data_IF_388630276795
#
_entry.id   IF_388630276795
#
_cell.length_a   1.000
_cell.length_b   1.000
_cell.length_c   1.000
_cell.angle_alpha   90.00
_cell.angle_beta   90.00
_cell.angle_gamma   90.00
#
_symmetry.space_group_name_H-M   'P 1'
#
loop_
_entity.id
_entity.type
_entity.pdbx_description
1 polymer ?
#
# COMPACT_ATOMS: atom_id res chain seq x y z
N UNK A 1 30.49 -0.59 -34.34
CA UNK A 1 29.11 -0.37 -34.08
C UNK A 1 28.17 -1.54 -34.68
N UNK A 2 27.97 -2.37 -33.65
CA UNK A 2 26.23 -2.66 -33.53
C UNK A 2 26.16 -3.54 -32.10
N UNK A 3 24.97 -2.61 -31.65
CA UNK A 3 24.41 -3.66 -30.73
C UNK A 3 24.41 -5.31 -30.34
N UNK A 4 24.52 -5.76 -29.29
CA UNK A 4 23.61 -6.99 -29.08
C UNK A 4 23.14 -6.71 -27.66
N UNK A 5 21.77 -6.23 -27.72
CA UNK A 5 20.79 -6.38 -26.92
C UNK A 5 19.93 -7.67 -27.21
N UNK A 6 20.65 -8.62 -26.79
CA UNK A 6 19.50 -9.70 -26.74
C UNK A 6 18.83 -10.02 -24.86
N UNK A 7 17.92 -8.71 -25.10
CA UNK A 7 17.60 -8.47 -23.17
C UNK A 7 16.02 -9.30 -23.59
N UNK A 8 16.22 -10.20 -22.25
CA UNK A 8 15.66 -10.64 -21.27
C UNK A 8 13.87 -11.83 -21.12
N UNK A 9 13.61 -11.52 -22.63
CA UNK A 9 11.81 -11.67 -22.62
C UNK A 9 11.67 -13.10 -23.60
N UNK A 10 13.38 -13.66 -24.24
CA UNK A 10 13.32 -14.64 -25.06
C UNK A 10 13.08 -16.34 -24.07
N UNK A 11 13.04 -15.77 -22.88
CA UNK A 11 13.01 -17.35 -21.78
C UNK A 11 11.65 -17.71 -21.78
N UNK A 12 10.45 -16.58 -22.38
CA UNK A 12 9.16 -16.84 -22.07
C UNK A 12 8.26 -17.24 -23.29
N UNK A 13 9.26 -17.60 -24.63
CA UNK A 13 7.89 -18.64 -25.41
C UNK A 13 7.72 -19.81 -24.96
N UNK A 14 6.38 -19.67 -24.91
CA UNK A 14 5.60 -20.84 -24.87
C UNK A 14 5.54 -21.73 -25.93
N UNK A 15 5.80 -22.97 -25.32
CA UNK A 15 5.81 -24.30 -26.25
C UNK A 15 4.54 -24.08 -27.37
N UNK A 16 4.52 -23.92 -28.46
CA UNK A 16 3.14 -24.11 -29.21
C UNK A 16 2.57 -25.50 -28.91
N UNK A 17 3.19 -26.45 -28.44
CA UNK A 17 2.09 -27.59 -28.26
C UNK A 17 2.13 -28.87 -27.13
N UNK A 18 1.64 -28.03 -26.34
CA UNK A 18 0.51 -29.20 -25.21
C UNK A 18 -1.28 -29.14 -25.59
N UNK A 19 -1.68 -30.29 -25.67
CA UNK A 19 -2.88 -30.63 -25.59
C UNK A 19 -3.87 -29.62 -25.15
N UNK A 20 -5.29 -29.51 -25.38
CA UNK A 20 -6.09 -28.68 -25.60
C UNK A 20 -6.56 -28.35 -23.77
N UNK A 21 -6.46 -29.82 -23.40
CA UNK A 21 -6.95 -30.09 -22.08
C UNK A 21 -5.86 -29.70 -20.90
N UNK A 22 -4.90 -29.63 -21.26
CA UNK A 22 -3.95 -29.23 -20.02
C UNK A 22 -3.36 -27.46 -19.93
N UNK A 23 -4.28 -26.38 -21.08
CA UNK A 23 -3.76 -25.43 -21.11
C UNK A 23 -4.37 -24.77 -19.90
N UNK A 24 -5.57 -24.54 -19.71
CA UNK A 24 -6.11 -24.08 -18.57
C UNK A 24 -5.70 -24.70 -17.03
N UNK A 25 -5.61 -25.79 -16.80
CA UNK A 25 -4.21 -25.98 -15.51
C UNK A 25 -3.03 -25.19 -15.53
N UNK A 26 -2.16 -25.44 -16.85
CA UNK A 26 -0.95 -24.69 -17.45
C UNK A 26 -0.90 -23.07 -16.80
N UNK A 27 -1.72 -22.12 -17.12
CA UNK A 27 -2.59 -21.02 -17.40
C UNK A 27 -2.91 -20.64 -15.99
N UNK A 28 -3.57 -21.37 -14.77
CA UNK A 28 -3.92 -21.66 -13.51
C UNK A 28 -2.56 -21.70 -12.59
N UNK A 29 -1.62 -22.87 -12.69
CA UNK A 29 -0.26 -22.95 -12.14
C UNK A 29 0.72 -22.23 -12.54
N UNK A 30 1.09 -21.30 -13.91
CA UNK A 30 1.76 -20.10 -14.13
C UNK A 30 1.14 -18.97 -13.56
N UNK A 31 -0.18 -18.54 -13.30
CA UNK A 31 -0.76 -17.60 -12.42
C UNK A 31 -0.51 -17.54 -11.03
N UNK A 32 -0.76 -19.25 -10.55
CA UNK A 32 -0.30 -18.79 -9.11
C UNK A 32 0.96 -18.92 -9.04
N UNK A 33 2.31 -19.47 -9.61
CA UNK A 33 3.89 -19.30 -9.66
C UNK A 33 4.06 -17.76 -9.85
N UNK A 34 3.03 -16.59 -10.52
CA UNK A 34 3.24 -15.70 -11.09
C UNK A 34 2.59 -14.85 -9.64
N UNK A 35 1.45 -15.21 -9.20
CA UNK A 35 1.29 -15.14 -7.61
C UNK A 35 2.35 -15.64 -6.16
N UNK A 36 3.32 -16.18 -6.55
CA UNK A 36 3.76 -16.14 -4.71
C UNK A 36 4.97 -14.92 -4.86
N UNK A 37 4.71 -14.87 -3.37
CA UNK A 37 5.57 -14.37 -3.50
C UNK A 37 7.31 -14.87 -3.28
N UNK A 38 7.98 -13.42 -3.66
CA UNK A 38 9.40 -14.25 -3.84
C UNK A 38 10.03 -13.47 -2.37
N UNK A 39 11.29 -14.42 -1.90
CA UNK A 39 12.24 -14.22 -1.37
C UNK A 39 13.32 -15.31 -1.56
N UNK A 40 14.80 -14.61 -1.71
CA UNK A 40 14.96 -12.85 -1.85
C UNK A 40 14.43 -12.82 -3.42
N UNK A 41 14.28 -11.38 -3.35
CA UNK A 41 14.08 -10.65 -4.68
C UNK A 41 14.58 -10.93 -6.10
N UNK A 42 14.25 -11.94 -7.24
CA UNK A 42 15.01 -11.79 -8.14
C UNK A 42 16.15 -10.85 -8.90
N UNK A 43 17.05 -11.61 -8.85
CA UNK A 43 18.39 -10.21 -9.36
C UNK A 43 18.88 -9.24 -8.53
N UNK A 44 18.86 -10.26 -7.12
CA UNK A 44 19.40 -9.33 -6.34
C UNK A 44 20.77 -8.57 -6.23
N UNK A 45 21.55 -8.81 -7.36
CA UNK A 45 22.62 -8.62 -7.57
C UNK A 45 22.80 -7.26 -8.25
N UNK A 46 21.67 -6.73 -8.86
CA UNK A 46 21.33 -5.53 -9.58
C UNK A 46 21.30 -4.38 -8.64
N UNK A 47 22.06 -3.66 -8.64
CA UNK A 47 21.67 -1.98 -8.12
C UNK A 47 20.56 -1.51 -8.02
N UNK A 48 19.92 -1.64 -8.84
CA UNK A 48 18.63 -1.03 -9.25
C UNK A 48 17.55 -1.70 -8.58
N UNK A 49 17.76 -3.39 -8.45
CA UNK A 49 16.79 -4.10 -7.62
C UNK A 49 16.98 -4.32 -5.82
N UNK A 50 18.50 -3.98 -6.03
CA UNK A 50 18.87 -3.62 -4.21
C UNK A 50 18.51 -2.13 -3.65
N UNK A 51 18.44 -1.04 -4.74
CA UNK A 51 17.89 0.23 -4.29
C UNK A 51 16.40 0.30 -4.40
N UNK A 52 16.14 -0.73 -4.90
CA UNK A 52 14.13 -0.44 -4.70
C UNK A 52 13.58 -1.63 -3.85
N UNK A 53 14.51 -2.58 -3.39
CA UNK A 53 14.07 -3.52 -1.65
C UNK A 53 14.21 -2.61 -0.71
N UNK A 54 15.44 -1.61 -0.67
CA UNK A 54 15.50 -0.49 0.36
C UNK A 54 14.11 0.65 0.49
N UNK A 55 13.83 0.70 -0.65
CA UNK A 55 12.68 1.65 -0.89
C UNK A 55 11.87 0.88 -0.17
N UNK A 56 11.37 0.17 -0.87
CA UNK A 56 9.90 -0.60 0.17
C UNK A 56 10.36 -1.48 1.05
N UNK A 57 11.49 -1.63 1.68
CA UNK A 57 11.57 -1.66 3.25
C UNK A 57 11.34 -0.20 3.82
N UNK A 58 11.73 0.85 3.53
CA UNK A 58 11.62 1.97 4.22
C UNK A 58 10.09 2.36 4.11
N UNK A 59 9.24 2.54 2.44
CA UNK A 59 7.96 2.17 2.48
C UNK A 59 6.80 1.30 3.66
N UNK A 60 6.97 0.13 3.59
CA UNK A 60 6.56 -0.69 4.71
C UNK A 60 7.07 -0.93 5.58
N UNK A 61 8.33 -0.37 6.52
CA UNK A 61 8.38 0.33 7.72
C UNK A 61 7.55 1.35 8.09
N UNK A 62 7.42 2.42 7.09
CA UNK A 62 6.35 3.91 7.74
C UNK A 62 5.20 3.64 7.57
N UNK A 63 4.52 3.22 6.71
CA UNK A 63 2.96 2.49 7.40
C UNK A 63 2.78 1.91 8.37
N UNK A 64 4.10 0.67 9.10
CA UNK A 64 3.94 -0.52 10.11
C UNK A 64 4.21 0.67 11.53
N UNK A 65 5.22 1.23 11.49
CA UNK A 65 5.42 2.44 12.39
C UNK A 65 4.63 3.56 12.94
N UNK A 66 3.98 3.87 11.68
CA UNK A 66 2.86 5.08 11.93
C UNK A 66 1.86 4.10 12.37
N UNK A 67 1.39 3.17 11.78
CA UNK A 67 -0.02 2.39 12.15
C UNK A 67 0.35 2.39 13.89
N UNK A 68 1.16 1.65 14.58
CA UNK A 68 1.64 1.38 15.97
C UNK A 68 1.76 3.30 16.68
N UNK A 69 2.20 4.03 15.98
CA UNK A 69 2.53 5.35 16.46
C UNK A 69 0.93 5.66 16.90
N UNK A 70 0.24 5.48 16.13
CA UNK A 70 -1.42 5.66 16.36
C UNK A 70 -2.38 5.04 17.00
N UNK A 71 -1.59 4.09 17.87
CA UNK A 71 -2.26 2.82 18.50
C UNK A 71 -2.80 1.47 17.57
N UNK A 72 -2.88 1.63 15.92
CA UNK A 72 -3.28 0.39 15.27
C UNK A 72 -2.22 -0.92 15.58
N UNK A 73 -3.11 -1.96 15.91
CA UNK A 73 -2.29 -3.05 15.69
C UNK A 73 -1.41 -4.28 14.35
N UNK A 74 -0.92 -3.85 14.49
CA UNK A 74 -0.06 -4.56 12.71
C UNK A 74 0.19 -5.90 12.96
N UNK A 75 0.46 -6.48 12.31
CA UNK A 75 0.36 -8.11 12.85
C UNK A 75 0.90 -8.87 11.94
N UNK A 76 1.84 -7.73 10.69
CA UNK A 76 3.08 -8.40 9.95
C UNK A 76 3.05 -7.18 8.80
N UNK A 77 4.65 -7.09 8.74
CA UNK A 77 5.20 -6.17 7.66
C UNK A 77 5.88 -7.58 6.75
N UNK A 78 6.08 -7.03 5.59
CA UNK A 78 6.23 -7.83 4.39
C UNK A 78 6.91 -7.47 3.21
N UNK A 79 8.06 -7.94 3.21
CA UNK A 79 8.63 -6.51 1.77
C UNK A 79 8.98 -7.78 0.79
N UNK A 80 8.19 -8.67 0.60
CA UNK A 80 8.67 -9.74 -0.58
C UNK A 80 8.51 -9.26 -1.58
N UNK A 81 8.26 -9.91 -2.94
CA UNK A 81 8.08 -9.02 -3.76
C UNK A 81 7.31 -10.65 -4.50
N UNK A 82 5.74 -9.54 -5.35
CA UNK A 82 4.59 -10.72 -6.11
C UNK A 82 4.77 -10.28 -7.56
N UNK A 83 4.74 -10.94 -8.51
CA UNK A 83 3.76 -10.13 -9.61
C UNK A 83 1.87 -10.65 -9.80
N UNK A 84 1.87 -10.00 -9.67
CA UNK A 84 -0.13 -9.27 -9.56
C UNK A 84 -0.49 -9.43 -11.07
N UNK A 85 -1.20 -10.28 -11.65
CA UNK A 85 -1.95 -10.30 -12.68
C UNK A 85 -3.42 -9.25 -12.52
N UNK A 86 -3.38 -8.21 -12.89
CA UNK A 86 -4.56 -7.30 -13.21
C UNK A 86 -5.23 -7.35 -14.92
N UNK A 87 -6.56 -6.99 -14.99
CA UNK A 87 -7.29 -6.40 -15.90
C UNK A 87 -6.34 -5.67 -16.88
N UNK A 88 -5.57 -5.00 -16.42
CA UNK A 88 -5.17 -3.52 -16.76
C UNK A 88 -3.48 -4.04 -17.12
N UNK A 89 -3.10 -5.56 -17.05
CA UNK A 89 -1.89 -6.00 -17.18
C UNK A 89 -0.97 -6.41 -15.77
N UNK A 90 0.03 -7.10 -15.95
CA UNK A 90 0.56 -7.50 -15.22
C UNK A 90 1.31 -6.80 -14.38
N UNK A 91 1.55 -6.31 -13.05
CA UNK A 91 2.29 -5.13 -12.37
C UNK A 91 2.91 -5.79 -11.23
N UNK A 92 3.80 -5.42 -10.57
CA UNK A 92 4.40 -5.88 -9.26
C UNK A 92 3.78 -5.27 -8.21
N UNK A 93 3.70 -5.98 -7.36
CA UNK A 93 3.60 -5.49 -5.80
C UNK A 93 4.97 -5.58 -5.21
N UNK A 94 5.61 -4.98 -4.02
CA UNK A 94 6.57 -4.62 -3.60
C UNK A 94 5.84 -4.42 -2.03
N UNK A 95 6.07 -5.33 -1.31
CA UNK A 95 5.66 -5.39 0.21
C UNK A 95 4.16 -5.17 0.72
N UNK A 96 3.73 -5.63 2.03
CA UNK A 96 2.52 -5.25 2.59
C UNK A 96 2.76 -4.97 3.81
N UNK A 97 2.16 -3.92 4.41
CA UNK A 97 1.94 -4.07 5.98
C UNK A 97 0.64 -4.52 5.72
N UNK A 98 -0.01 -5.79 6.83
CA UNK A 98 -0.84 -6.06 7.68
C UNK A 98 -1.61 -5.84 8.82
N UNK A 99 -2.32 -4.52 8.94
CA UNK A 99 -2.78 -4.29 10.37
C UNK A 99 -4.37 -4.55 10.43
N UNK A 100 -4.30 -5.36 11.97
CA UNK A 100 -5.21 -5.60 12.28
C UNK A 100 -6.68 -4.79 12.23
N UNK A 101 -7.82 -5.99 11.24
CA UNK A 101 -8.95 -5.19 10.71
C UNK A 101 -9.65 -4.15 12.11
N UNK A 102 -9.27 -4.21 13.01
CA UNK A 102 -10.74 -3.75 13.97
C UNK A 102 -11.12 -2.06 13.83
N UNK A 103 -10.29 -1.77 12.77
CA UNK A 103 -10.80 -0.45 12.86
C UNK A 103 -11.85 -0.09 12.08
N UNK A 104 -12.98 0.51 12.47
CA UNK A 104 -14.47 0.35 12.29
C UNK A 104 -14.41 1.26 10.84
N UNK A 105 -13.64 2.21 10.68
CA UNK A 105 -13.33 3.02 9.39
C UNK A 105 -13.74 1.77 8.11
N UNK A 106 -12.46 0.95 8.11
CA UNK A 106 -12.09 0.12 6.93
C UNK A 106 -13.44 -0.56 7.13
N UNK A 107 -14.22 -1.08 7.85
CA UNK A 107 -15.68 -1.32 8.30
C UNK A 107 -16.63 -1.05 7.46
N UNK A 108 -16.13 0.43 7.88
CA UNK A 108 -17.50 1.69 7.04
C UNK A 108 -17.39 1.90 6.08
N UNK A 109 -16.02 1.97 5.11
CA UNK A 109 -15.62 1.46 3.86
C UNK A 109 -16.09 0.74 2.88
N UNK A 110 -16.25 -0.34 3.67
CA UNK A 110 -16.39 -2.04 2.85
C UNK A 110 -17.90 -1.62 2.80
N UNK A 111 -19.08 -1.79 3.73
CA UNK A 111 -19.97 -1.47 3.82
C UNK A 111 -20.71 -0.39 2.83
N UNK A 112 -20.15 0.64 2.84
CA UNK A 112 -20.48 1.84 1.88
C UNK A 112 -20.29 1.53 0.51
N UNK A 113 -19.36 0.69 0.18
CA UNK A 113 -18.88 0.35 -1.09
C UNK A 113 -20.09 -0.56 -1.61
N UNK A 114 -20.39 -1.56 -0.57
CA UNK A 114 -21.18 -2.53 -1.12
C UNK A 114 -22.45 -1.94 -1.35
N UNK A 115 -23.00 -0.64 -0.53
CA UNK A 115 -24.21 -0.13 -0.53
C UNK A 115 -24.33 0.47 -1.50
N UNK A 116 -23.33 0.78 -1.99
CA UNK A 116 -23.04 1.83 -3.41
C UNK A 116 -23.13 0.75 -4.58
N UNK A 117 -22.59 -0.31 -4.52
CA UNK A 117 -22.65 -1.26 -5.66
C UNK A 117 -24.18 -2.09 -5.80
N UNK A 118 -24.64 -2.14 -4.73
CA UNK A 118 -26.59 -2.53 -4.54
C UNK A 118 -26.74 -1.29 -5.44
N UNK A 119 -26.79 0.29 -4.94
CA UNK A 119 -27.46 1.09 -5.77
C UNK A 119 -27.69 1.28 -7.19
N UNK A 120 -26.30 1.09 -7.11
CA UNK A 120 -25.78 0.91 -9.15
C UNK A 120 -26.62 0.07 -9.72
N UNK A 121 -27.56 -1.02 -9.31
CA UNK A 121 -28.33 -2.08 -9.80
C UNK A 121 -29.76 -1.60 -9.96
N UNK A 122 -30.08 -0.70 -8.72
CA UNK A 122 -31.39 -0.50 -8.52
C UNK A 122 -31.85 1.18 -7.98
N UNK A 123 -32.49 1.73 -9.33
CA UNK A 123 -32.47 3.45 -9.21
C UNK A 123 -33.47 3.93 -7.96
N UNK A 124 -34.27 3.08 -7.69
CA UNK A 124 -34.66 2.88 -6.28
C UNK A 124 -34.41 3.04 -5.08
N UNK A 125 -33.26 2.46 -4.90
CA UNK A 125 -32.69 2.17 -3.80
C UNK A 125 -32.40 3.68 -2.40
N UNK A 126 -33.10 3.48 -1.34
CA UNK A 126 -33.15 4.51 -0.35
C UNK A 126 -31.67 4.97 0.50
N UNK A 127 -30.87 4.06 0.10
CA UNK A 127 -29.34 4.44 0.76
C UNK A 127 -28.89 5.40 0.26
N UNK A 128 -29.36 6.37 0.35
CA UNK A 128 -28.87 7.97 0.02
C UNK A 128 -28.86 8.67 1.90
N UNK A 129 -28.37 7.78 2.76
CA UNK A 129 -28.52 8.24 4.04
C UNK A 129 -27.37 9.60 3.88
N UNK A 130 -27.06 10.92 4.60
CA UNK A 130 -26.06 11.71 4.45
C UNK A 130 -25.32 11.53 5.71
N UNK A 131 -24.44 11.11 5.76
CA UNK A 131 -23.39 11.97 6.71
C UNK A 131 -22.42 13.11 6.45
N UNK A 132 -22.92 13.65 6.73
CA UNK A 132 -22.28 15.25 7.27
C UNK A 132 -20.90 15.33 8.18
N UNK A 133 -19.83 15.44 6.99
CA UNK A 133 -18.48 15.94 7.85
C UNK A 133 -19.02 16.56 7.00
N UNK A 134 -19.60 18.14 6.66
CA UNK A 134 -19.61 18.91 5.48
C UNK A 134 -18.11 19.73 5.29
N UNK A 135 -17.92 19.50 3.94
CA UNK A 135 -16.42 19.98 3.14
C UNK A 135 -16.10 21.14 3.84
N UNK A 136 -16.58 21.84 4.40
CA UNK A 136 -16.67 23.40 5.27
C UNK A 136 -15.58 23.26 6.42
N UNK A 137 -15.53 22.45 7.17
CA UNK A 137 -14.65 22.34 8.84
C UNK A 137 -13.52 21.74 8.15
N UNK A 138 -13.21 20.98 7.20
CA UNK A 138 -12.24 20.62 6.40
C UNK A 138 -10.22 21.13 6.47
N UNK A 139 -10.58 22.14 7.06
CA UNK A 139 -9.29 22.64 7.15
C UNK A 139 -8.21 23.43 8.65
N UNK A 140 -9.68 23.08 9.68
CA UNK A 140 -9.87 24.30 10.87
C UNK A 140 -9.25 23.17 12.13
N UNK A 141 -9.30 22.14 11.88
CA UNK A 141 -9.04 21.39 13.28
C UNK A 141 -8.03 20.21 13.08
N UNK A 142 -6.57 20.49 13.43
CA UNK A 142 -5.66 19.32 12.79
C UNK A 142 -6.22 18.04 14.05
N UNK A 143 -7.02 17.97 14.87
CA UNK A 143 -7.10 16.89 16.00
C UNK A 143 -8.06 16.58 15.51
N UNK A 144 -8.57 16.77 14.16
CA UNK A 144 -9.46 15.65 13.37
C UNK A 144 -8.99 14.67 12.21
N UNK A 145 -7.48 15.11 12.56
CA UNK A 145 -7.11 13.68 11.31
C UNK A 145 -7.07 12.95 11.74
N UNK A 146 -7.48 11.57 10.50
CA UNK A 146 -7.93 10.56 10.51
C UNK A 146 -6.38 9.64 10.71
N UNK A 147 -6.77 8.88 11.63
CA UNK A 147 -4.94 8.04 11.32
C UNK A 147 -4.95 7.05 10.78
N UNK A 148 -6.17 6.34 9.72
CA UNK A 148 -5.93 5.48 9.10
C UNK A 148 -5.34 6.23 7.59
N UNK A 149 -6.10 7.39 7.35
CA UNK A 149 -5.25 8.34 6.63
C UNK A 149 -3.85 8.87 6.28
N UNK A 150 -3.08 9.06 7.85
CA UNK A 150 -1.55 9.29 7.80
C UNK A 150 -1.45 7.77 7.14
N UNK A 151 -2.04 6.93 7.83
CA UNK A 151 -1.40 5.36 7.79
C UNK A 151 -1.28 5.67 6.17
N UNK A 152 -2.07 5.11 5.11
CA UNK A 152 -1.81 5.18 3.87
C UNK A 152 -0.98 5.92 3.45
N UNK A 153 -0.41 7.44 3.66
CA UNK A 153 0.65 8.17 2.93
C UNK A 153 2.04 8.09 3.79
N UNK A 154 2.06 7.21 4.57
CA UNK A 154 3.21 6.81 5.74
C UNK A 154 4.35 6.26 5.27
N UNK A 155 4.09 5.46 4.40
CA UNK A 155 4.93 4.93 3.56
C UNK A 155 5.77 5.73 2.36
N UNK A 156 5.04 6.44 1.40
CA UNK A 156 5.36 7.76 0.81
C UNK A 156 6.31 8.77 1.52
N UNK A 157 5.67 8.90 2.81
CA UNK A 157 6.88 10.11 3.55
C UNK A 157 7.95 9.67 3.72
N UNK A 158 7.94 8.13 4.34
CA UNK A 158 9.28 7.18 4.99
C UNK A 158 10.20 7.17 3.84
N UNK A 159 9.90 6.89 3.01
CA UNK A 159 11.12 6.16 1.69
C UNK A 159 10.99 7.59 1.07
N UNK A 160 10.53 8.68 0.74
CA UNK A 160 10.86 10.52 1.07
C UNK A 160 11.86 10.72 1.62
N UNK A 161 11.68 10.81 3.12
CA UNK A 161 12.48 11.10 3.97
C UNK A 161 13.60 10.39 3.75
N UNK A 162 14.19 9.16 3.46
CA UNK A 162 15.65 8.58 2.84
C UNK A 162 15.73 8.89 1.64
N UNK A 163 15.39 9.51 0.83
CA UNK A 163 15.55 9.98 0.00
C UNK A 163 15.06 9.46 -2.02
N UNK A 164 14.64 8.20 -1.48
CA UNK A 164 13.67 8.01 -2.48
C UNK A 164 12.71 8.46 -3.10
N UNK A 165 12.45 8.04 -4.53
CA UNK A 165 10.94 9.00 -5.43
C UNK A 165 10.01 7.43 -5.14
N UNK A 166 9.73 7.39 -4.20
CA UNK A 166 8.55 6.62 -4.13
C UNK A 166 7.33 7.44 -4.24
N UNK A 167 6.30 6.76 -5.28
CA UNK A 167 4.89 6.54 -5.81
C UNK A 167 4.21 5.41 -5.35
N UNK A 168 3.10 5.32 -4.96
CA UNK A 168 2.05 4.12 -4.33
C UNK A 168 0.71 4.42 -4.79
N UNK A 169 0.42 2.97 -6.13
CA UNK A 169 -0.37 3.33 -7.10
C UNK A 169 -1.57 2.55 -5.87
N UNK A 170 -1.54 1.81 -5.22
CA UNK A 170 -2.34 0.87 -4.07
C UNK A 170 -2.68 2.07 -2.67
N UNK A 171 -1.75 2.86 -2.51
CA UNK A 171 -2.17 3.74 -1.16
C UNK A 171 -2.72 5.06 -1.92
N UNK A 172 -2.53 5.55 -3.09
CA UNK A 172 -3.23 5.94 -3.84
C UNK A 172 -4.63 6.02 -3.93
N UNK A 173 -4.92 4.79 -4.22
CA UNK A 173 -6.37 4.15 -4.59
C UNK A 173 -6.86 3.82 -2.77
N UNK A 174 -6.06 3.14 -1.81
CA UNK A 174 -6.79 3.34 -0.34
C UNK A 174 -7.10 4.87 0.20
N UNK A 175 -6.54 6.01 -0.19
CA UNK A 175 -6.25 7.06 0.32
C UNK A 175 -7.63 7.86 -0.15
N UNK A 176 -7.81 7.58 -1.60
CA UNK A 176 -9.12 8.24 -2.36
C UNK A 176 -10.29 7.55 -1.78
N UNK A 177 -10.31 5.92 -1.32
CA UNK A 177 -11.42 5.16 -0.78
C UNK A 177 -11.81 5.90 0.90
N UNK A 178 -10.76 5.95 1.25
CA UNK A 178 -11.27 6.49 2.80
C UNK A 178 -11.47 8.00 2.71
N UNK A 179 -10.97 9.01 1.82
CA UNK A 179 -11.34 10.76 1.70
C UNK A 179 -12.86 10.19 1.38
N UNK A 180 -13.21 9.45 -0.08
CA UNK A 180 -14.63 9.50 -0.40
C UNK A 180 -15.66 8.96 1.24
N UNK A 181 -14.91 7.91 2.07
CA UNK A 181 -15.69 7.47 2.85
C UNK A 181 -15.89 8.51 4.28
N UNK A 182 -14.73 9.05 4.75
CA UNK A 182 -14.49 10.03 5.87
C UNK A 182 -15.06 11.45 5.23
N UNK A 183 -15.13 12.31 4.04
CA UNK A 183 -15.09 13.50 3.51
C UNK A 183 -16.52 13.41 2.03
N UNK A 184 -16.57 12.28 1.81
CA UNK A 184 -18.10 12.76 0.81
C UNK A 184 -19.39 13.15 1.35
N UNK A 185 -20.09 13.67 0.50
CA UNK A 185 -21.55 13.93 0.68
C UNK A 185 -22.12 12.71 0.41
N UNK A 186 -23.62 12.60 0.58
CA UNK A 186 -24.44 11.26 0.29
C UNK A 186 -23.83 10.34 -1.30
N UNK A 187 -23.52 10.97 -2.04
CA UNK A 187 -22.95 10.63 -3.56
C UNK A 187 -21.86 9.62 -3.09
N UNK A 188 -20.65 10.29 -2.19
CA UNK A 188 -19.59 9.21 -2.03
C UNK A 188 -18.72 10.54 -2.83
N UNK A 189 -19.19 11.74 -3.25
CA UNK A 189 -18.47 12.41 -4.35
C UNK A 189 -17.21 13.17 -3.67
N UNK A 190 -15.84 12.90 -3.76
CA UNK A 190 -15.17 13.89 -3.41
C UNK A 190 -14.63 14.82 -4.73
N UNK A 191 -13.98 16.02 -4.95
CA UNK A 191 -13.40 16.31 -6.10
C UNK A 191 -12.06 16.13 -5.83
N UNK A 192 -11.71 15.41 -7.43
CA UNK A 192 -10.08 14.90 -7.48
C UNK A 192 -9.00 15.91 -6.65
N UNK A 193 -8.87 17.88 -6.80
CA UNK A 193 -8.54 18.85 -6.94
C UNK A 193 -8.60 18.84 -5.48
N UNK A 194 -9.43 18.51 -4.22
CA UNK A 194 -9.45 18.21 -2.89
C UNK A 194 -8.90 16.94 -2.51
N UNK A 195 -9.14 15.56 -3.23
CA UNK A 195 -8.37 14.67 -2.80
C UNK A 195 -6.72 14.99 -2.84
N UNK A 196 -5.95 15.74 -4.35
CA UNK A 196 -4.78 15.71 -4.17
C UNK A 196 -4.31 16.94 -3.17
N UNK A 197 -5.32 17.62 -2.37
CA UNK A 197 -5.14 18.86 -1.58
C UNK A 197 -4.99 18.30 -0.24
N UNK A 198 -5.83 16.70 0.05
CA UNK A 198 -6.16 16.38 1.38
C UNK A 198 -4.91 15.26 0.88
N UNK A 199 -4.20 14.69 0.32
CA UNK A 199 -3.20 13.81 0.34
C UNK A 199 -2.04 14.91 0.75
N UNK A 200 -1.44 16.05 -0.01
CA UNK A 200 -0.41 16.58 0.57
C UNK A 200 0.00 17.07 1.71
N UNK A 201 -1.71 17.62 2.45
CA UNK A 201 -1.83 17.93 3.75
C UNK A 201 -1.54 17.12 4.37
N UNK A 202 -1.88 15.50 4.27
CA UNK A 202 -1.66 14.51 5.25
C UNK A 202 0.19 14.04 4.70
N UNK A 203 0.19 14.18 3.74
CA UNK A 203 2.09 14.06 3.66
C UNK A 203 3.29 14.84 4.02
N UNK A 204 2.32 16.17 4.18
CA UNK A 204 3.07 17.06 5.29
C UNK A 204 2.77 16.77 6.81
N UNK A 205 1.99 16.52 7.42
CA UNK A 205 1.63 15.69 8.52
C UNK A 205 2.80 14.78 8.67
N UNK A 206 2.28 13.79 8.21
CA UNK A 206 3.34 12.46 8.01
C UNK A 206 5.39 12.92 8.29
N UNK A 207 5.56 13.80 7.42
CA UNK A 207 6.56 14.11 7.19
C UNK A 207 7.14 15.02 8.43
N UNK A 208 6.30 15.88 9.36
CA UNK A 208 6.51 16.59 10.52
C UNK A 208 6.31 15.26 11.88
N UNK A 209 5.91 14.44 11.57
CA UNK A 209 5.30 13.86 12.58
C UNK A 209 6.82 12.46 12.49
N UNK A 210 7.31 12.24 11.54
CA UNK A 210 8.70 11.76 10.98
C UNK A 210 9.90 12.32 11.72
N UNK A 211 9.40 13.91 11.62
CA UNK A 211 10.47 14.79 11.64
C UNK A 211 10.91 14.77 13.48
N UNK A 212 9.56 15.51 14.04
CA UNK A 212 9.38 16.34 15.23
C UNK A 212 9.71 14.94 16.26
N UNK A 213 8.48 13.77 16.05
CA UNK A 213 8.78 12.72 17.41
C UNK A 213 9.76 12.05 17.53
N UNK A 214 10.65 11.92 19.02
CA UNK A 214 11.56 11.73 19.06
C UNK A 214 11.48 10.45 18.87
N UNK A 215 12.53 9.56 18.61
CA UNK A 215 12.69 7.62 18.08
C UNK A 215 11.97 7.77 17.47
N UNK A 216 10.86 8.27 16.80
CA UNK A 216 9.96 7.01 15.30
C UNK A 216 10.91 7.13 14.01
N UNK A 217 11.57 8.05 13.91
CA UNK A 217 12.61 7.99 12.57
C UNK A 217 13.67 6.76 13.17
N UNK A 218 14.07 6.99 14.59
CA UNK A 218 14.67 5.70 14.35
C UNK A 218 14.36 4.54 14.43
N UNK A 219 13.00 4.54 14.89
CA UNK A 219 12.33 3.32 14.45
C UNK A 219 12.08 2.69 13.06
N UNK A 220 11.65 3.08 12.52
CA UNK A 220 11.61 3.01 11.16
C UNK A 220 13.12 2.53 10.32
N UNK A 221 14.33 3.17 10.64
CA UNK A 221 14.99 2.73 10.48
C UNK A 221 15.56 1.50 10.94
N UNK A 222 15.39 1.04 12.02
CA UNK A 222 15.84 -0.22 12.31
C UNK A 222 14.91 -1.27 12.05
N UNK A 223 13.82 -1.15 12.14
CA UNK A 223 12.43 -1.61 11.15
C UNK A 223 12.85 -2.08 10.07
N UNK A 224 13.21 -1.08 9.30
CA UNK A 224 13.42 -1.27 7.77
C UNK A 224 15.12 -2.18 7.48
N UNK A 225 15.89 -2.07 8.45
CA UNK A 225 17.27 -2.60 8.57
C UNK A 225 16.32 -4.46 8.54
N UNK A 226 15.82 -4.14 9.62
CA UNK A 226 15.34 -5.60 10.46
C UNK A 226 14.80 -6.31 9.11
N UNK A 227 13.94 -6.08 8.17
CA UNK A 227 13.03 -6.42 7.50
C UNK A 227 14.10 -6.97 5.92
N UNK A 228 14.82 -6.01 5.83
CA UNK A 228 16.17 -6.19 4.79
C UNK A 228 16.72 -7.42 5.51
N UNK A 229 17.18 -7.87 6.88
CA UNK A 229 18.38 -8.79 7.46
C UNK A 229 17.16 -10.26 7.54
N UNK A 230 16.30 -9.68 7.12
CA UNK A 230 14.62 -11.04 7.75
C UNK A 230 15.31 -12.46 6.39
N UNK A 231 15.55 -13.41 7.18
CA UNK A 231 15.65 -14.75 6.57
C UNK A 231 14.70 -14.77 5.42
N UNK A 232 13.45 -14.04 5.55
CA UNK A 232 12.07 -14.36 4.95
C UNK A 232 11.51 -13.19 4.39
N UNK A 233 12.18 -11.69 4.70
CA UNK A 233 11.85 -10.58 4.19
C UNK A 233 10.37 -10.22 4.79
N UNK A 234 10.37 -10.49 6.20
CA UNK A 234 8.91 -10.75 7.20
C UNK A 234 9.35 -10.03 8.36
N UNK A 235 8.32 -9.62 9.21
CA UNK A 235 8.67 -9.11 10.49
C UNK A 235 7.37 -9.35 10.91
N UNK A 236 6.76 -10.06 11.79
CA UNK A 236 5.75 -9.67 12.63
C UNK A 236 5.65 -8.67 13.76
N UNK A 237 4.05 -8.19 13.81
CA UNK A 237 4.04 -6.86 14.75
C UNK A 237 4.88 -7.15 16.06
N UNK A 238 4.88 -8.30 17.11
CA UNK A 238 5.79 -7.95 18.06
C UNK A 238 7.60 -7.56 17.68
N UNK A 239 7.73 -8.40 16.72
CA UNK A 239 9.12 -7.80 16.49
C UNK A 239 9.23 -6.44 16.06
N UNK A 240 8.51 -6.12 15.60
CA UNK A 240 8.39 -4.20 14.95
C UNK A 240 8.04 -3.72 16.68
N UNK A 241 7.61 -4.03 16.81
CA UNK A 241 7.43 -3.51 18.55
C UNK A 241 8.84 -3.53 19.28
N UNK A 242 9.21 -4.92 19.52
CA UNK A 242 10.72 -4.89 20.26
C UNK A 242 11.50 -4.57 19.74
N UNK A 243 11.84 -3.57 18.15
CA UNK A 243 12.65 -2.59 17.84
C UNK A 243 12.46 -1.05 18.21
N UNK A 244 11.00 -0.69 19.19
CA UNK A 244 11.43 0.28 19.41
C UNK A 244 12.38 1.17 20.71
N UNK A 245 12.74 2.01 19.78
CA UNK A 245 13.84 2.50 20.90
C UNK A 245 13.15 3.02 22.34
N UNK A 246 13.79 2.70 23.14
CA UNK A 246 13.88 2.80 24.53
C UNK A 246 13.86 4.38 24.90
#
# INVERSE_FOLDING_TARGET
>A
VRNTCLGFFDKFRIPRSLRPDNWLLAEREARDELRRERWPWPNIDRPAVQRKQEETAFHEAGHAVVARYFGMKVDQLSIRFQFEGSWRGPYVKCGSVRISRDSALWTRVFLTEREAALADGNPDSPCRAPFVLGPRDLFDDEASLCAELHVTVAGVAAARKKGHCSNSYGDSSNFRRLVSCCYGGPNGFVPGSSIVLLRRRYLSSCHEILSNKPGLWGWINVVAKAALRSEHGVLTGEEIESLRPS
#
